data_IF_735377544097
#
_entry.id   IF_735377544097
#
_cell.length_a   1.000
_cell.length_b   1.000
_cell.length_c   1.000
_cell.angle_alpha   90.00
_cell.angle_beta   90.00
_cell.angle_gamma   90.00
#
_symmetry.space_group_name_H-M   'P 1'
#
loop_
_entity.id
_entity.type
_entity.pdbx_description
1 polymer ?
#
# COMPACT_ATOMS: atom_id res chain seq x y z
N UNK A 1 17.67 -37.42 -22.92
CA UNK A 1 18.85 -36.15 -23.37
C UNK A 1 18.32 -35.26 -22.52
N UNK A 2 17.80 -34.66 -21.63
CA UNK A 2 17.98 -33.40 -20.55
C UNK A 2 18.95 -32.44 -21.38
N UNK A 3 19.01 -31.47 -22.62
CA UNK A 3 19.32 -30.12 -22.38
C UNK A 3 19.60 -28.98 -21.07
N UNK A 4 20.61 -28.90 -20.40
CA UNK A 4 20.58 -27.92 -19.33
C UNK A 4 20.78 -26.70 -20.37
N UNK A 5 20.18 -25.78 -20.30
CA UNK A 5 19.96 -24.34 -20.69
C UNK A 5 20.93 -23.85 -19.44
N UNK A 6 22.36 -23.21 -20.13
CA UNK A 6 22.91 -21.82 -18.99
C UNK A 6 21.95 -20.69 -19.32
N UNK A 7 21.49 -20.43 -18.48
CA UNK A 7 21.33 -19.18 -18.71
C UNK A 7 22.41 -18.08 -18.02
N UNK A 8 23.50 -17.60 -18.93
CA UNK A 8 24.10 -16.57 -18.82
C UNK A 8 23.86 -15.16 -18.33
N UNK A 9 24.07 -15.06 -16.77
CA UNK A 9 23.46 -13.59 -15.78
C UNK A 9 24.67 -12.63 -16.84
N UNK A 10 24.11 -11.66 -17.36
CA UNK A 10 24.85 -10.78 -17.79
C UNK A 10 24.90 -9.98 -16.77
N UNK A 11 26.17 -10.44 -15.82
CA UNK A 11 26.46 -9.41 -14.76
C UNK A 11 27.47 -8.43 -15.51
N UNK A 12 26.91 -6.95 -15.00
CA UNK A 12 27.74 -5.89 -15.45
C UNK A 12 29.06 -5.75 -14.50
N UNK A 13 29.95 -6.67 -14.25
CA UNK A 13 30.95 -6.58 -13.39
C UNK A 13 32.39 -5.29 -14.75
N UNK A 14 32.31 -3.74 -13.85
CA UNK A 14 32.96 -3.06 -13.86
C UNK A 14 34.48 -3.49 -13.02
N UNK A 15 35.25 -4.49 -13.19
CA UNK A 15 36.47 -4.35 -12.56
C UNK A 15 37.07 -2.64 -12.74
N UNK A 16 37.25 -2.56 -11.21
CA UNK A 16 37.80 -1.44 -11.15
C UNK A 16 38.23 -1.91 -9.45
N UNK A 17 39.74 -2.39 -9.47
CA UNK A 17 40.00 -2.37 -8.70
C UNK A 17 40.72 -1.21 -7.88
N UNK A 18 40.12 -0.84 -6.89
CA UNK A 18 40.02 0.62 -5.64
C UNK A 18 39.80 -0.08 -4.36
N UNK A 19 40.91 -0.32 -3.24
CA UNK A 19 40.73 -0.37 -2.21
C UNK A 19 40.21 0.93 -1.94
N UNK A 20 38.87 1.46 -1.26
CA UNK A 20 38.23 2.68 -0.68
C UNK A 20 38.30 1.86 0.89
N UNK A 21 38.88 2.25 1.60
CA UNK A 21 39.35 2.24 2.94
C UNK A 21 38.24 3.30 3.49
N UNK A 22 36.96 3.41 3.84
CA UNK A 22 36.05 4.25 4.06
C UNK A 22 34.92 3.64 4.68
N UNK A 23 35.07 3.23 5.73
CA UNK A 23 33.69 2.43 6.46
C UNK A 23 34.09 4.33 7.48
N UNK A 24 32.86 4.89 6.91
CA UNK A 24 32.12 5.39 7.89
C UNK A 24 31.25 4.74 8.35
N UNK A 25 31.55 4.27 9.79
CA UNK A 25 30.11 3.65 10.12
C UNK A 25 28.94 4.64 10.57
N UNK A 26 28.80 5.05 9.42
CA UNK A 26 27.23 5.35 9.55
C UNK A 26 26.24 4.44 10.70
N UNK A 27 26.34 4.93 12.37
CA UNK A 27 25.13 4.55 13.03
C UNK A 27 23.86 4.76 12.48
N UNK A 28 23.60 4.00 12.07
CA UNK A 28 22.08 3.58 11.00
C UNK A 28 21.11 2.82 12.56
N UNK A 29 20.56 3.88 12.96
CA UNK A 29 19.23 3.64 13.78
C UNK A 29 18.40 3.10 12.96
N UNK A 30 18.47 1.78 12.66
CA UNK A 30 17.53 1.44 12.07
C UNK A 30 15.72 1.67 12.18
N UNK A 31 15.48 1.43 13.23
CA UNK A 31 14.25 1.59 14.37
C UNK A 31 14.22 2.65 15.31
N UNK A 32 13.18 3.68 14.87
CA UNK A 32 12.69 4.78 16.37
C UNK A 32 11.25 4.52 16.81
N UNK A 33 11.69 4.24 17.87
CA UNK A 33 9.97 3.90 18.30
C UNK A 33 9.83 4.80 19.12
N UNK A 34 8.09 5.61 19.70
CA UNK A 34 8.35 6.52 20.41
C UNK A 34 6.69 6.84 20.85
N UNK A 35 6.14 7.15 21.75
CA UNK A 35 4.85 7.23 22.30
C UNK A 35 4.28 8.18 21.19
N UNK A 36 2.81 7.97 20.97
CA UNK A 36 2.14 9.12 20.12
C UNK A 36 1.96 10.18 20.77
N UNK A 37 2.78 11.48 19.92
CA UNK A 37 2.59 12.59 20.99
C UNK A 37 0.80 13.35 20.90
N UNK A 38 0.59 13.16 19.79
CA UNK A 38 -0.82 13.64 19.48
C UNK A 38 -1.76 12.31 18.49
N UNK A 39 -2.40 11.80 19.22
CA UNK A 39 -3.28 10.78 18.52
C UNK A 39 -4.59 11.41 17.57
N UNK A 40 -4.40 11.53 16.06
CA UNK A 40 -5.23 12.11 15.05
C UNK A 40 -6.02 10.90 14.18
N UNK A 41 -6.18 9.27 14.86
CA UNK A 41 -6.74 8.53 13.87
C UNK A 41 -8.18 8.65 14.10
N UNK A 42 -9.11 8.34 13.03
CA UNK A 42 -10.10 8.63 12.81
C UNK A 42 -11.52 7.64 13.05
N UNK A 43 -10.66 6.23 13.14
CA UNK A 43 -11.43 5.74 13.87
C UNK A 43 -11.90 5.15 15.24
N UNK A 44 -12.50 4.49 15.71
CA UNK A 44 -12.68 4.21 17.46
C UNK A 44 -11.40 3.90 18.08
N UNK A 45 -10.86 4.16 18.75
CA UNK A 45 -9.94 4.02 19.48
C UNK A 45 -10.12 2.62 20.71
N UNK A 46 -9.05 1.56 20.29
CA UNK A 46 -9.65 0.33 21.07
C UNK A 46 -8.04 0.96 22.50
N UNK A 47 -8.62 1.01 23.67
CA UNK A 47 -7.88 1.13 24.87
C UNK A 47 -7.14 0.56 25.27
N UNK A 48 -7.09 -1.07 25.04
CA UNK A 48 -6.58 -2.03 24.99
C UNK A 48 -5.31 -2.45 24.19
N UNK A 49 -5.32 -1.69 23.20
CA UNK A 49 -4.56 -1.77 21.79
C UNK A 49 -3.13 -0.96 22.09
N UNK A 50 -2.13 -1.34 22.47
CA UNK A 50 -1.30 -0.86 22.83
C UNK A 50 -0.51 -0.13 21.55
N UNK A 51 -0.24 1.84 21.11
CA UNK A 51 0.47 1.73 19.96
C UNK A 51 1.27 2.90 19.93
N UNK A 52 2.38 2.56 19.02
CA UNK A 52 3.89 3.23 19.20
C UNK A 52 3.80 4.10 17.79
N UNK A 53 4.16 5.39 17.97
CA UNK A 53 4.83 5.49 16.65
C UNK A 53 6.37 4.95 16.47
N UNK A 54 6.46 4.33 14.78
CA UNK A 54 7.78 3.96 14.57
C UNK A 54 8.31 4.40 13.20
N UNK A 55 9.64 4.72 12.81
CA UNK A 55 9.89 5.21 11.91
C UNK A 55 11.40 3.71 10.97
N UNK A 56 11.19 3.61 10.14
CA UNK A 56 12.28 2.54 9.51
C UNK A 56 12.16 3.21 7.64
N UNK A 57 13.66 2.47 7.56
CA UNK A 57 14.20 3.55 5.50
C UNK A 57 13.51 2.39 5.00
N UNK A 58 13.32 2.68 3.97
CA UNK A 58 13.27 1.83 2.77
C UNK A 58 14.70 1.68 1.85
N UNK A 59 14.79 0.44 1.06
CA UNK A 59 16.38 0.48 0.27
C UNK A 59 16.55 1.74 -0.42
N UNK A 60 15.59 2.76 -0.54
CA UNK A 60 16.61 4.11 -1.27
C UNK A 60 16.60 5.16 -0.51
N UNK A 61 16.62 4.78 0.89
CA UNK A 61 16.79 5.02 2.22
C UNK A 61 16.09 6.49 2.27
N UNK A 62 14.47 6.44 1.65
CA UNK A 62 13.00 7.05 2.24
C UNK A 62 13.07 6.89 3.83
N UNK A 63 12.97 7.17 4.85
CA UNK A 63 12.10 7.67 6.34
C UNK A 63 10.67 7.15 6.53
N UNK A 64 9.95 5.79 6.51
CA UNK A 64 8.44 5.94 6.39
C UNK A 64 8.35 5.87 8.18
N UNK A 65 6.96 6.50 8.39
CA UNK A 65 6.43 7.09 9.43
C UNK A 65 5.06 6.07 9.61
N UNK A 66 5.60 5.14 10.72
CA UNK A 66 4.26 3.89 11.00
C UNK A 66 3.85 3.88 12.43
N UNK A 67 2.65 3.45 12.64
CA UNK A 67 1.97 3.11 13.80
C UNK A 67 2.20 2.06 13.76
N UNK A 68 3.05 1.04 15.20
CA UNK A 68 2.64 -0.33 15.58
C UNK A 68 1.93 -0.54 17.00
N UNK A 69 1.24 -1.56 16.46
CA UNK A 69 0.03 -1.87 16.97
C UNK A 69 0.35 -2.52 17.79
N UNK A 70 0.24 -3.24 19.42
CA UNK A 70 0.64 -4.37 19.98
C UNK A 70 -0.30 -5.01 20.25
N UNK A 71 -1.08 -6.11 20.14
CA UNK A 71 -1.94 -7.16 21.08
C UNK A 71 -1.91 -7.04 22.60
N UNK A 72 -3.32 -7.14 22.59
CA UNK A 72 -3.63 -7.37 23.95
C UNK A 72 -3.04 -7.70 24.70
N UNK A 73 -2.59 -7.81 26.53
CA UNK A 73 -1.87 -8.82 27.03
C UNK A 73 -0.31 -8.68 26.12
N UNK A 74 0.00 -7.85 25.69
CA UNK A 74 1.40 -8.22 24.79
C UNK A 74 2.43 -8.95 25.60
N UNK A 75 3.36 -9.54 25.33
CA UNK A 75 4.52 -9.98 25.97
C UNK A 75 5.45 -10.44 25.30
N UNK A 76 6.71 -8.81 25.42
CA UNK A 76 7.69 -9.35 24.49
C UNK A 76 8.64 -10.82 24.39
N UNK A 77 8.26 -11.85 25.38
CA UNK A 77 8.84 -12.95 25.47
C UNK A 77 8.62 -13.79 24.27
N UNK A 78 7.22 -13.44 24.00
CA UNK A 78 6.70 -14.38 23.10
C UNK A 78 7.14 -13.98 21.12
N UNK A 79 6.92 -14.80 20.37
CA UNK A 79 6.74 -14.54 19.39
C UNK A 79 5.54 -14.25 18.65
N UNK A 80 5.37 -13.49 17.74
CA UNK A 80 3.88 -13.00 17.02
C UNK A 80 4.14 -13.35 15.27
N UNK A 81 3.24 -13.43 14.96
CA UNK A 81 3.17 -13.36 13.66
C UNK A 81 2.69 -11.80 13.68
N UNK A 82 3.64 -11.47 12.19
CA UNK A 82 3.19 -9.83 12.25
C UNK A 82 2.81 -9.44 10.78
N UNK A 83 1.56 -8.08 10.33
CA UNK A 83 0.98 -7.79 9.32
C UNK A 83 1.61 -6.30 9.07
N UNK A 84 1.78 -5.55 7.99
CA UNK A 84 1.67 -4.63 7.46
C UNK A 84 0.65 -3.60 6.83
N UNK A 85 0.22 -2.95 6.87
CA UNK A 85 -1.13 -2.33 6.75
C UNK A 85 -1.04 -1.05 5.61
N UNK A 86 -1.20 -0.74 4.55
CA UNK A 86 -1.04 0.38 3.92
C UNK A 86 -2.37 0.36 2.90
N UNK A 87 -2.48 2.34 2.53
CA UNK A 87 -4.00 2.14 2.08
C UNK A 87 -4.88 2.93 3.04
N UNK A 88 -6.01 3.34 1.67
CA UNK A 88 -6.03 3.48 0.60
C UNK A 88 -5.48 4.66 -0.18
N UNK A 89 -5.25 4.69 -1.05
CA UNK A 89 -4.09 5.39 -2.54
C UNK A 89 -4.23 7.43 -1.76
N UNK A 90 -3.72 7.59 -1.33
CA UNK A 90 -3.72 9.27 -1.24
C UNK A 90 -4.38 8.95 0.34
N UNK A 91 -4.55 7.86 1.28
CA UNK A 91 -5.02 8.20 2.54
C UNK A 91 -3.06 7.54 3.52
N UNK A 92 -3.63 8.29 4.87
CA UNK A 92 -2.51 8.25 5.42
C UNK A 92 -3.21 7.01 6.40
N UNK A 93 -2.02 6.82 7.81
CA UNK A 93 -1.99 5.49 8.77
C UNK A 93 -2.74 6.04 9.57
N UNK A 94 -3.58 6.93 9.71
CA UNK A 94 -4.22 7.60 11.01
C UNK A 94 -5.58 7.37 10.28
N UNK A 95 -6.16 6.68 9.08
CA UNK A 95 -7.07 6.45 8.40
C UNK A 95 -7.50 4.68 8.34
N UNK A 96 -8.12 4.17 7.22
CA UNK A 96 -8.52 2.89 6.74
C UNK A 96 -7.13 1.89 7.39
N UNK A 97 -5.97 2.44 7.14
CA UNK A 97 -4.91 1.64 7.37
C UNK A 97 -4.81 1.17 8.70
N UNK A 98 -5.23 2.01 9.53
CA UNK A 98 -4.67 2.14 10.65
C UNK A 98 -6.04 1.42 11.84
N UNK A 99 -6.95 1.49 10.90
CA UNK A 99 -8.56 0.57 11.68
C UNK A 99 -7.93 -0.68 11.40
N UNK A 100 -7.75 -1.11 9.80
CA UNK A 100 -7.00 -2.66 9.76
C UNK A 100 -6.12 -3.20 10.09
N UNK A 101 -5.08 -2.60 11.05
CA UNK A 101 -4.09 -2.57 12.18
C UNK A 101 -5.10 -2.75 13.70
N UNK A 102 -5.47 -1.73 13.50
CA UNK A 102 -5.93 -2.09 15.42
C UNK A 102 -6.62 -3.08 15.40
N UNK A 103 -8.09 -3.80 14.47
CA UNK A 103 -8.44 -4.46 14.30
C UNK A 103 -7.91 -6.19 14.32
N UNK A 104 -6.25 -5.99 13.54
CA UNK A 104 -5.42 -6.97 13.41
C UNK A 104 -5.27 -7.25 14.70
N UNK A 105 -4.34 -6.32 15.34
CA UNK A 105 -3.72 -6.25 16.78
C UNK A 105 -5.02 -6.84 17.69
N UNK A 106 -6.37 -6.55 17.71
CA UNK A 106 -7.39 -6.85 18.79
C UNK A 106 -7.44 -8.61 18.73
N UNK A 107 -6.99 -9.26 17.49
CA UNK A 107 -7.23 -10.61 16.93
C UNK A 107 -5.82 -11.19 16.89
N UNK A 108 -4.31 -10.48 18.01
CA UNK A 108 -3.67 -11.02 18.54
C UNK A 108 -2.30 -10.86 17.82
N UNK A 109 -2.29 -10.47 16.36
CA UNK A 109 -1.02 -10.35 15.34
C UNK A 109 -0.62 -8.89 15.88
N UNK A 110 1.05 -8.52 15.92
CA UNK A 110 1.76 -7.55 15.52
C UNK A 110 1.40 -6.82 14.43
N UNK A 111 1.05 -5.12 14.44
CA UNK A 111 0.44 -4.73 12.91
C UNK A 111 1.39 -3.64 12.90
N UNK A 112 1.84 -3.31 11.45
CA UNK A 112 2.01 -1.64 11.78
C UNK A 112 1.03 -1.11 10.37
N UNK A 113 0.60 0.02 10.41
CA UNK A 113 0.10 0.74 9.72
C UNK A 113 1.18 2.05 9.51
N UNK A 114 1.27 2.27 7.62
CA UNK A 114 2.68 3.07 7.47
C UNK A 114 2.12 4.37 6.89
N UNK A 115 2.64 5.54 6.42
CA UNK A 115 2.68 6.40 5.67
C UNK A 115 3.00 6.08 4.72
N UNK A 116 3.18 5.89 3.12
CA UNK A 116 3.85 5.28 2.07
C UNK A 116 5.01 6.79 1.92
N UNK A 117 6.12 6.61 1.01
CA UNK A 117 7.12 7.42 0.95
C UNK A 117 6.45 8.34 -0.04
N UNK A 118 6.91 9.68 0.43
CA UNK A 118 6.54 10.94 0.34
C UNK A 118 5.35 11.40 0.90
N UNK A 119 4.81 10.81 1.61
CA UNK A 119 3.37 11.59 2.19
C UNK A 119 2.90 11.00 3.30
N UNK A 120 2.40 11.76 4.49
CA UNK A 120 1.84 11.67 5.44
C UNK A 120 3.28 12.33 6.30
N UNK A 121 3.55 11.39 7.26
CA UNK A 121 4.75 12.22 8.08
C UNK A 121 5.93 11.01 7.67
N UNK A 122 5.54 10.27 6.47
CA UNK A 122 7.03 9.38 6.00
C UNK A 122 7.71 10.91 4.97
N UNK A 123 9.45 10.53 4.94
CA UNK A 123 9.90 11.61 4.52
C UNK A 123 10.09 11.47 2.81
N UNK A 124 10.69 11.85 2.11
CA UNK A 124 11.19 11.65 0.25
C UNK A 124 10.38 13.17 0.09
N UNK A 125 11.74 13.54 -1.17
CA UNK A 125 11.10 14.80 -2.11
C UNK A 125 11.40 14.13 -4.04
N UNK A 126 10.58 15.35 -4.34
CA UNK A 126 9.21 16.11 -4.02
C UNK A 126 8.23 15.35 -3.06
N UNK A 127 7.61 15.88 -2.43
CA UNK A 127 6.60 15.69 -1.43
C UNK A 127 5.57 15.19 -2.76
N UNK A 128 4.75 14.01 -2.54
CA UNK A 128 3.39 14.04 -2.77
C UNK A 128 3.38 13.34 -4.30
N UNK A 129 4.57 12.74 -4.36
CA UNK A 129 4.91 11.76 -5.78
C UNK A 129 4.24 10.65 -5.57
N UNK A 130 4.03 9.99 -6.09
CA UNK A 130 3.55 8.41 -6.36
C UNK A 130 4.10 7.99 -7.33
N UNK A 131 5.05 6.41 -7.31
CA UNK A 131 5.77 5.91 -7.73
C UNK A 131 5.21 4.20 -7.50
N UNK A 132 5.24 3.54 -8.90
CA UNK A 132 5.02 1.78 -8.98
C UNK A 132 6.30 1.38 -7.81
N UNK A 133 7.48 1.64 -8.59
CA UNK A 133 8.61 0.76 -7.45
C UNK A 133 8.73 1.11 -6.26
N UNK A 134 9.00 2.52 -5.82
CA UNK A 134 9.02 2.70 -4.38
C UNK A 134 8.14 2.81 -3.49
N UNK A 135 6.91 2.18 -4.14
CA UNK A 135 5.71 2.76 -3.05
C UNK A 135 5.50 0.71 -2.98
N UNK A 136 6.07 -0.05 -3.52
CA UNK A 136 6.04 -1.33 -3.84
C UNK A 136 7.03 -1.78 -2.52
N UNK A 137 8.09 -1.28 -2.75
CA UNK A 137 9.16 -1.42 -2.16
C UNK A 137 8.71 -0.26 -0.46
N UNK A 138 7.91 0.13 -0.75
CA UNK A 138 7.61 0.09 1.15
C UNK A 138 7.09 -0.99 1.83
N UNK A 139 6.41 -1.59 1.45
CA UNK A 139 6.04 -2.62 1.73
C UNK A 139 7.08 -3.35 2.45
N UNK A 140 7.67 -3.99 1.43
CA UNK A 140 9.37 -4.48 1.89
C UNK A 140 10.22 -4.39 2.71
N UNK A 141 9.87 -2.52 3.00
CA UNK A 141 10.58 -2.13 3.76
C UNK A 141 10.08 -2.17 5.20
N UNK A 142 8.51 -2.17 5.75
CA UNK A 142 8.03 -2.80 6.58
C UNK A 142 8.12 -4.29 6.74
N UNK A 143 8.36 -5.17 6.03
CA UNK A 143 8.27 -6.75 5.79
C UNK A 143 10.05 -6.62 6.90
N UNK A 144 11.12 -5.65 6.43
CA UNK A 144 11.87 -5.37 7.29
C UNK A 144 12.22 -5.27 8.29
N UNK A 145 11.08 -4.08 8.48
CA UNK A 145 11.33 -3.42 9.89
C UNK A 145 10.67 -4.12 10.77
N UNK A 146 9.59 -5.00 10.73
CA UNK A 146 8.78 -6.48 11.59
C UNK A 146 10.05 -7.91 11.76
N UNK A 147 10.78 -7.87 11.03
CA UNK A 147 11.31 -8.91 10.84
C UNK A 147 12.73 -8.74 11.92
N UNK A 148 13.22 -7.40 12.22
CA UNK A 148 14.02 -7.15 13.54
C UNK A 148 13.43 -6.84 14.51
N UNK A 149 12.18 -6.99 14.72
CA UNK A 149 11.74 -6.65 16.12
C UNK A 149 11.72 -8.16 17.09
N UNK A 150 12.55 -8.68 18.15
CA UNK A 150 12.33 -9.43 18.73
C UNK A 150 11.91 -10.26 18.99
N UNK A 151 10.38 -9.51 19.15
CA UNK A 151 8.83 -10.44 19.40
C UNK A 151 8.06 -10.84 18.58
N UNK A 152 8.68 -11.18 16.96
CA UNK A 152 8.19 -10.77 15.81
C UNK A 152 8.80 -12.59 15.45
N UNK A 153 7.97 -13.28 14.39
CA UNK A 153 8.61 -14.09 13.71
C UNK A 153 8.58 -13.75 12.39
N UNK A 154 10.07 -13.63 11.87
CA UNK A 154 10.32 -13.36 10.62
C UNK A 154 9.48 -14.16 9.45
N UNK A 155 9.58 -15.44 9.84
CA UNK A 155 8.70 -16.35 8.88
C UNK A 155 7.40 -16.37 8.83
N UNK A 156 6.58 -15.54 9.82
CA UNK A 156 5.52 -15.21 9.82
C UNK A 156 4.62 -13.74 9.57
N UNK A 157 4.63 -13.30 8.24
CA UNK A 157 5.02 -12.25 7.91
C UNK A 157 3.81 -12.31 7.08
N UNK A 158 2.34 -11.29 6.60
CA UNK A 158 1.47 -11.05 6.05
C UNK A 158 1.87 -9.64 5.33
N UNK A 159 1.07 -8.82 5.07
CA UNK A 159 0.35 -7.54 4.11
C UNK A 159 -0.84 -7.51 4.15
N UNK A 160 -1.32 -6.44 4.43
CA UNK A 160 -2.92 -5.70 3.72
C UNK A 160 -2.71 -4.88 2.96
N UNK A 161 -3.20 -4.65 1.89
CA UNK A 161 -3.00 -3.36 0.94
C UNK A 161 -4.72 -3.33 0.82
N UNK A 162 -5.29 -1.93 0.53
CA UNK A 162 -6.32 -1.13 0.75
C UNK A 162 -6.51 -0.53 -0.38
N UNK A 163 -7.39 -0.88 -1.21
CA UNK A 163 -8.00 0.37 -2.53
C UNK A 163 -6.48 -0.09 -3.44
N UNK A 164 -5.90 1.33 -4.06
CA UNK A 164 -5.32 0.95 -4.62
C UNK A 164 -3.69 0.54 -4.33
N UNK A 165 -3.06 0.34 -2.85
CA UNK A 165 -2.04 0.02 -1.91
C UNK A 165 -2.47 -1.48 -2.36
N UNK A 166 -3.96 -2.24 -2.35
CA UNK A 166 -3.77 -3.91 -2.89
C UNK A 166 -3.47 -4.35 -4.09
N UNK A 167 -3.18 -3.53 -5.40
CA UNK A 167 -2.40 -3.69 -6.60
C UNK A 167 -1.12 -3.65 -6.26
N UNK A 168 -0.44 -2.47 -5.24
CA UNK A 168 0.78 -3.25 -4.62
C UNK A 168 1.50 -3.67 -3.81
N UNK A 169 0.36 -3.76 -2.94
CA UNK A 169 0.18 -5.45 -2.20
C UNK A 169 0.75 -7.04 -2.73
N UNK A 170 0.26 -6.73 -4.06
CA UNK A 170 -0.38 -8.07 -4.90
C UNK A 170 1.92 -8.08 -5.58
N UNK A 171 2.50 -6.40 -6.25
CA UNK A 171 3.44 -6.33 -6.75
C UNK A 171 4.23 -6.66 -5.68
N UNK A 172 4.23 -6.43 -4.44
CA UNK A 172 5.32 -6.44 -3.07
C UNK A 172 5.32 -8.07 -3.29
N UNK A 173 4.13 -8.84 -3.02
CA UNK A 173 4.20 -10.36 -2.92
C UNK A 173 4.49 -11.28 -4.00
N UNK A 174 4.76 -10.46 -5.27
CA UNK A 174 5.25 -11.09 -6.26
C UNK A 174 6.97 -11.23 -6.17
N UNK A 175 7.53 -9.97 -5.87
CA UNK A 175 8.96 -9.80 -5.43
C UNK A 175 9.24 -10.71 -4.47
N UNK A 176 8.69 -10.30 -3.12
CA UNK A 176 9.35 -10.39 -1.85
C UNK A 176 8.76 -11.55 -1.47
N UNK A 177 9.57 -12.45 -1.32
CA UNK A 177 9.33 -13.88 -0.77
C UNK A 177 9.23 -14.30 0.50
N UNK A 178 9.42 -13.47 1.25
CA UNK A 178 8.98 -13.67 3.09
C UNK A 178 7.92 -13.02 3.13
N UNK A 179 7.05 -12.84 2.29
CA UNK A 179 5.72 -11.92 2.23
C UNK A 179 4.68 -13.69 2.47
N UNK A 180 4.03 -14.21 3.36
CA UNK A 180 3.63 -15.68 3.20
C UNK A 180 2.25 -15.69 2.73
N UNK A 181 1.48 -13.84 3.49
CA UNK A 181 -0.17 -14.39 3.29
C UNK A 181 -0.57 -12.55 3.17
N UNK A 182 -0.82 -12.73 2.00
CA UNK A 182 -1.24 -11.40 1.45
C UNK A 182 -3.21 -11.21 1.31
N UNK A 183 -3.26 -9.80 1.61
CA UNK A 183 -4.99 -9.42 1.88
C UNK A 183 -4.66 -8.00 0.89
N UNK A 184 -5.86 -7.90 0.32
CA UNK A 184 -6.15 -7.37 -0.55
C UNK A 184 -7.59 -6.87 0.02
N UNK A 185 -8.11 -5.95 -0.33
CA UNK A 185 -9.22 -5.38 0.20
C UNK A 185 -9.55 -4.09 -0.33
N UNK A 186 -10.62 -3.96 -1.38
CA UNK A 186 -11.22 -3.05 -2.40
C UNK A 186 -9.94 -2.92 -3.39
N UNK A 187 -9.24 -3.54 -4.25
CA UNK A 187 -8.29 -3.53 -4.68
C UNK A 187 -8.10 -2.57 -5.82
N UNK A 188 -7.88 -1.72 -6.19
CA UNK A 188 -7.34 -1.24 -7.67
C UNK A 188 -6.21 -1.69 -8.45
N UNK A 189 -5.56 -2.04 -9.73
CA UNK A 189 -4.75 -1.65 -10.71
C UNK A 189 -4.40 -0.53 -10.50
N UNK A 190 -3.24 0.73 -10.06
CA UNK A 190 -3.54 1.69 -10.47
C UNK A 190 -2.57 2.07 -11.87
N UNK A 191 -2.02 1.09 -12.52
CA UNK A 191 -1.09 1.05 -13.51
C UNK A 191 -2.16 0.75 -14.40
N UNK A 192 -3.43 0.03 -14.64
CA UNK A 192 -4.19 -0.13 -15.30
C UNK A 192 -5.33 0.73 -15.21
N UNK A 193 -5.44 1.62 -13.80
CA UNK A 193 -6.69 3.15 -14.27
C UNK A 193 -6.08 4.08 -14.62
N UNK A 194 -4.69 4.35 -14.79
CA UNK A 194 -3.83 5.30 -15.01
C UNK A 194 -3.80 5.06 -16.82
N UNK A 195 -3.41 4.08 -17.02
CA UNK A 195 -3.52 3.60 -18.75
C UNK A 195 -4.41 3.43 -18.92
N UNK A 196 -5.57 3.21 -19.12
CA UNK A 196 -6.54 2.24 -19.55
C UNK A 196 -8.07 3.44 -18.96
N UNK A 197 -8.01 4.38 -18.08
CA UNK A 197 -9.33 4.80 -17.53
C UNK A 197 -10.21 4.01 -16.54
N UNK A 198 -10.97 4.43 -15.99
CA UNK A 198 -12.03 3.50 -15.34
C UNK A 198 -12.66 2.81 -16.27
N UNK A 199 -13.13 1.50 -16.39
CA UNK A 199 -13.86 0.51 -17.02
C UNK A 199 -12.83 0.35 -18.52
N UNK A 200 -11.36 0.81 -18.48
CA UNK A 200 -10.80 0.57 -19.37
C UNK A 200 -11.25 1.35 -20.68
N UNK A 201 -11.90 2.39 -20.59
CA UNK A 201 -12.66 3.23 -21.45
C UNK A 201 -11.80 3.80 -22.07
N UNK A 202 -10.49 3.99 -21.72
CA UNK A 202 -9.19 4.92 -22.73
C UNK A 202 -8.77 4.23 -23.51
N UNK A 203 -8.64 4.73 -24.77
CA UNK A 203 -7.66 3.55 -26.33
C UNK A 203 -6.41 4.82 -26.24
N UNK A 204 -6.03 3.93 -27.24
CA UNK A 204 -4.68 4.01 -27.52
C UNK A 204 -4.21 6.08 -27.80
N UNK A 205 -5.27 6.28 -28.27
CA UNK A 205 -5.07 7.64 -28.91
C UNK A 205 -5.28 8.64 -27.10
N UNK A 206 -6.38 8.04 -26.77
CA UNK A 206 -6.32 9.27 -25.51
C UNK A 206 -5.30 8.91 -24.55
N UNK A 207 -4.87 8.15 -24.44
CA UNK A 207 -4.05 7.27 -24.04
C UNK A 207 -2.74 8.74 -24.39
N UNK A 208 -2.31 8.67 -25.64
CA UNK A 208 -1.38 9.34 -26.01
C UNK A 208 -1.75 10.62 -25.68
N UNK A 209 -2.61 11.68 -26.17
CA UNK A 209 -2.88 12.90 -26.05
C UNK A 209 -2.96 12.99 -24.03
N UNK A 210 -3.51 12.10 -22.95
CA UNK A 210 -3.19 12.43 -22.01
C UNK A 210 -1.57 12.24 -21.92
N UNK A 211 -0.61 11.54 -22.17
CA UNK A 211 0.98 11.28 -21.85
C UNK A 211 1.30 12.59 -22.67
N UNK A 212 0.66 13.68 -23.44
CA UNK A 212 2.00 15.05 -24.31
C UNK A 212 0.66 16.17 -23.08
N UNK A 213 -0.53 15.93 -22.95
CA UNK A 213 -0.86 17.36 -21.24
C UNK A 213 -0.06 16.59 -20.42
N UNK A 214 0.31 15.69 -19.82
CA UNK A 214 1.32 15.11 -18.84
C UNK A 214 3.18 15.71 -18.97
N UNK A 215 3.32 15.49 -20.11
CA UNK A 215 4.48 16.30 -20.61
C UNK A 215 4.77 17.43 -20.78
N UNK A 216 3.70 18.41 -21.18
CA UNK A 216 3.50 19.94 -20.86
C UNK A 216 3.91 20.57 -19.20
N UNK A 217 2.64 20.01 -18.60
CA UNK A 217 2.74 19.86 -17.19
C UNK A 217 4.14 19.61 -16.88
N UNK A 218 5.03 18.90 -17.41
CA UNK A 218 6.39 18.26 -16.22
C UNK A 218 6.80 19.45 -17.23
N UNK A 219 6.93 20.05 -18.17
CA UNK A 219 7.88 21.06 -18.59
C UNK A 219 7.50 22.85 -17.68
N UNK A 220 6.25 22.87 -17.29
CA UNK A 220 5.91 23.87 -16.78
C UNK A 220 6.20 23.71 -15.49
N UNK A 221 6.32 22.32 -14.61
CA UNK A 221 6.37 22.57 -13.54
C UNK A 221 8.08 22.78 -12.98
N UNK A 222 8.94 21.77 -14.09
CA UNK A 222 10.34 22.24 -14.37
C UNK A 222 10.88 23.82 -14.48
N UNK A 223 9.98 24.78 -15.48
CA UNK A 223 9.92 26.09 -15.62
C UNK A 223 9.66 27.00 -13.92
N UNK A 224 8.38 26.14 -13.96
CA UNK A 224 8.07 26.94 -12.23
C UNK A 224 8.72 26.40 -11.19
N UNK A 225 9.62 25.38 -10.93
CA UNK A 225 10.25 25.50 -10.16
C UNK A 225 9.60 24.82 -9.28
N UNK A 226 8.39 23.70 -8.84
CA UNK A 226 7.49 23.48 -8.25
C UNK A 226 6.21 22.33 -9.22
N UNK A 227 5.82 21.60 -8.31
CA UNK A 227 4.83 20.61 -8.61
C UNK A 227 3.74 20.92 -8.71
N UNK A 228 2.81 21.01 -9.80
CA UNK A 228 1.38 20.78 -9.75
C UNK A 228 0.74 19.52 -9.12
N UNK A 229 -0.20 19.94 -8.30
CA UNK A 229 -0.79 18.55 -7.46
C UNK A 229 -2.17 17.97 -8.60
N UNK A 230 -2.64 17.00 -8.71
CA UNK A 230 -3.89 16.48 -8.90
C UNK A 230 -5.13 16.90 -8.49
N UNK A 231 -5.19 17.30 -7.54
CA UNK A 231 -6.66 17.80 -6.43
C UNK A 231 -6.87 16.28 -5.77
N UNK A 232 -6.71 16.25 -4.70
CA UNK A 232 -8.00 15.47 -3.83
C UNK A 232 -9.08 15.53 -4.28
N UNK A 233 -10.00 14.34 -3.68
CA UNK A 233 -11.71 14.56 -3.42
C UNK A 233 -12.11 16.19 -3.58
N UNK A 234 -13.14 16.29 -4.36
CA UNK A 234 -13.37 17.95 -4.45
C UNK A 234 -14.22 18.01 -3.32
N UNK A 235 -14.27 19.43 -2.82
CA UNK A 235 -14.77 20.01 -1.57
C UNK A 235 -16.58 20.46 -2.18
N UNK A 236 -16.71 20.55 -3.18
CA UNK A 236 -18.46 20.33 -3.35
C UNK A 236 -17.94 20.06 -4.67
N UNK A 237 -18.81 19.01 -4.41
CA UNK A 237 -19.74 17.92 -5.65
C UNK A 237 -20.47 18.37 -6.53
N UNK A 238 -20.43 18.22 -8.17
CA UNK A 238 -21.53 18.60 -9.53
C UNK A 238 -22.70 17.88 -8.97
N UNK A 239 -23.33 18.36 -9.06
CA UNK A 239 -24.70 17.62 -8.56
C UNK A 239 -25.37 16.20 -9.60
N UNK A 240 -24.63 15.97 -10.86
CA UNK A 240 -24.61 14.94 -11.85
C UNK A 240 -23.01 14.00 -11.25
N UNK A 241 -22.45 14.02 -10.09
CA UNK A 241 -21.23 13.50 -9.83
C UNK A 241 -21.33 12.12 -9.87
N UNK A 242 -20.83 10.93 -10.12
CA UNK A 242 -20.92 9.56 -10.05
C UNK A 242 -21.14 9.07 -8.67
N UNK A 243 -21.89 8.50 -8.31
CA UNK A 243 -22.34 7.92 -7.01
C UNK A 243 -21.18 7.31 -6.29
N UNK A 244 -20.36 6.94 -6.77
CA UNK A 244 -19.09 6.22 -6.38
C UNK A 244 -17.89 7.49 -6.08
N UNK A 245 -18.06 8.80 -6.91
CA UNK A 245 -17.52 10.26 -6.49
C UNK A 245 -18.04 10.48 -4.97
N UNK A 246 -19.08 10.54 -4.99
CA UNK A 246 -20.31 10.77 -3.60
C UNK A 246 -19.83 9.77 -2.41
N UNK A 247 -19.42 8.85 -2.59
CA UNK A 247 -19.15 7.64 -1.67
C UNK A 247 -17.77 8.04 -0.98
N UNK A 248 -16.33 8.68 -2.01
CA UNK A 248 -15.60 9.05 -1.84
C UNK A 248 -15.53 10.28 -1.04
N UNK A 249 -16.46 10.85 -1.41
CA UNK A 249 -16.57 12.74 -0.58
C UNK A 249 -17.38 12.59 0.67
N UNK A 250 -17.52 11.64 0.74
CA UNK A 250 -18.78 11.28 2.16
C UNK A 250 -17.59 10.57 3.14
N UNK A 251 -16.48 10.05 2.63
CA UNK A 251 -15.83 9.45 3.78
C UNK A 251 -14.66 10.84 3.67
N UNK A 252 -13.86 11.01 2.72
CA UNK A 252 -12.42 12.02 2.78
C UNK A 252 -12.96 13.75 3.32
N UNK A 253 -14.17 14.30 3.15
CA UNK A 253 -14.41 15.33 3.01
C UNK A 253 -15.41 15.50 4.18
N UNK A 254 -15.54 14.38 5.23
CA UNK A 254 -16.45 14.61 6.28
C UNK A 254 -15.66 13.87 7.67
N UNK A 255 -16.40 14.23 8.83
CA UNK A 255 -16.01 13.37 10.00
C UNK A 255 -16.20 12.17 10.06
N UNK A 256 -16.21 11.50 9.02
CA UNK A 256 -15.75 9.88 8.71
C UNK A 256 -14.41 9.69 8.14
N UNK A 257 -13.87 10.05 7.71
CA UNK A 257 -12.65 9.74 7.15
C UNK A 257 -11.77 11.16 7.29
N UNK A 258 -11.88 12.36 7.62
CA UNK A 258 -11.11 13.22 7.03
C UNK A 258 -10.39 13.31 7.48
N UNK A 259 -8.45 13.04 7.34
CA UNK A 259 -7.43 13.84 7.96
C UNK A 259 -6.91 14.28 6.98
N UNK A 260 -6.42 15.50 7.72
CA UNK A 260 -5.07 17.09 7.34
C UNK A 260 -4.49 16.56 6.54
N UNK A 261 -3.76 15.72 6.92
CA UNK A 261 -2.07 15.08 5.98
C UNK A 261 -2.98 14.19 4.65
N UNK A 262 -4.24 13.83 4.80
CA UNK A 262 -4.67 12.67 3.83
C UNK A 262 -4.52 13.67 2.48
N UNK A 263 -4.10 13.05 1.28
CA UNK A 263 -3.91 13.86 -0.05
C UNK A 263 -5.22 13.62 -0.76
N UNK A 264 -6.37 12.43 -0.86
CA UNK A 264 -7.77 12.95 -0.65
C UNK A 264 -7.90 13.51 -0.22
N UNK A 265 -8.08 13.72 1.18
CA UNK A 265 -8.90 14.93 1.63
C UNK A 265 -8.43 16.42 1.14
N UNK A 266 -7.10 17.27 0.94
CA UNK A 266 -6.54 17.86 0.25
C UNK A 266 -6.35 18.11 -0.84
N UNK A 267 -4.75 18.28 -1.26
CA UNK A 267 -4.26 18.46 -2.50
C UNK A 267 -4.17 17.80 -3.57
N UNK A 268 -4.17 16.38 -3.53
CA UNK A 268 -4.12 14.77 -4.18
C UNK A 268 -2.79 14.79 -4.36
N UNK A 269 -2.41 14.37 -5.39
CA UNK A 269 -0.88 13.76 -5.76
C UNK A 269 -0.26 14.65 -6.66
N UNK A 270 1.20 14.56 -6.78
CA UNK A 270 1.78 15.04 -7.66
C UNK A 270 1.47 14.76 -9.26
N UNK A 271 0.58 15.64 -10.07
CA UNK A 271 0.00 14.95 -11.64
C UNK A 271 0.75 14.54 -12.18
N UNK A 272 2.33 14.60 -12.21
CA UNK A 272 2.86 13.96 -13.41
C UNK A 272 3.24 13.02 -12.95
N UNK A 273 3.38 11.97 -11.89
CA UNK A 273 2.89 10.86 -11.20
C UNK A 273 2.02 9.51 -11.85
N UNK A 274 1.14 10.14 -12.48
CA UNK A 274 0.56 9.02 -13.39
C UNK A 274 1.56 8.58 -14.40
N UNK A 275 2.26 9.32 -15.46
CA UNK A 275 3.36 9.02 -15.64
C UNK A 275 4.13 7.74 -15.54
N UNK A 276 4.77 7.31 -14.58
CA UNK A 276 4.76 6.35 -13.84
C UNK A 276 4.46 5.58 -13.97
N UNK A 277 3.09 5.16 -13.44
CA UNK A 277 1.65 4.16 -13.42
C UNK A 277 1.70 3.81 -14.89
N UNK A 278 1.40 4.80 -15.86
CA UNK A 278 0.92 4.30 -17.26
C UNK A 278 2.04 3.11 -17.96
N UNK A 279 3.47 2.93 -17.69
CA UNK A 279 3.68 2.65 -18.26
C UNK A 279 5.20 1.58 -17.51
N UNK A 280 4.54 1.71 -16.58
CA UNK A 280 5.03 0.11 -15.66
C UNK A 280 3.59 -0.55 -14.66
N UNK A 281 3.39 -1.84 -15.51
CA UNK A 281 2.04 -2.71 -15.48
C UNK A 281 2.90 -3.65 -14.21
N UNK A 282 2.06 -3.19 -13.03
CA UNK A 282 2.28 -3.64 -11.61
C UNK A 282 1.98 -5.11 -11.35
N UNK A 283 1.13 -5.55 -11.97
CA UNK A 283 0.24 -7.21 -12.23
C UNK A 283 0.92 -7.73 -12.86
N UNK A 284 2.21 -7.46 -13.65
CA UNK A 284 2.74 -8.10 -14.72
C UNK A 284 3.28 -9.72 -14.44
N UNK A 285 3.86 -10.35 -13.58
CA UNK A 285 3.80 -11.23 -12.85
C UNK A 285 3.11 -11.97 -11.42
N UNK A 286 1.93 -11.00 -11.67
CA UNK A 286 1.21 -11.74 -10.18
C UNK A 286 0.75 -13.56 -10.52
N UNK A 287 1.34 -13.82 -11.64
CA UNK A 287 0.85 -15.24 -11.51
C UNK A 287 1.84 -16.32 -10.93
N UNK A 288 3.02 -15.23 -10.92
CA UNK A 288 4.10 -16.01 -10.24
C UNK A 288 4.37 -16.18 -7.94
N UNK A 289 3.08 -15.60 -8.14
CA UNK A 289 2.80 -15.31 -6.87
C UNK A 289 2.72 -16.97 -5.99
N UNK A 290 3.66 -17.19 -4.86
CA UNK A 290 3.60 -18.61 -4.70
C UNK A 290 2.73 -18.44 -3.16
N UNK A 291 2.46 -17.37 -2.45
CA UNK A 291 2.56 -17.25 -0.96
C UNK A 291 0.55 -17.18 -1.05
N UNK A 292 0.32 -17.24 0.23
CA UNK A 292 -1.30 -16.80 0.45
C UNK A 292 -1.93 -15.68 -0.44
N UNK A 293 -2.87 -15.58 -0.96
CA UNK A 293 -3.57 -14.87 -1.40
C UNK A 293 -5.08 -14.30 -1.36
N UNK A 294 -5.40 -13.83 -0.30
CA UNK A 294 -7.18 -13.45 -0.05
C UNK A 294 -7.48 -11.87 -0.82
N UNK A 295 -8.13 -12.06 -1.77
CA UNK A 295 -9.00 -10.68 -2.08
C UNK A 295 -10.75 -10.48 -1.46
N UNK A 296 -10.86 -9.31 -1.18
CA UNK A 296 -11.74 -9.14 -0.56
C UNK A 296 -12.30 -7.77 -1.19
N UNK A 297 -13.94 -7.19 -1.91
CA UNK A 297 -14.37 -6.88 -2.92
C UNK A 297 -15.65 -6.34 -2.65
N UNK A 298 -16.53 -5.37 -2.93
CA UNK A 298 -17.42 -5.10 -2.58
C UNK A 298 -18.53 -5.21 -3.81
N UNK A 299 -19.58 -6.23 -3.56
CA UNK A 299 -20.33 -6.36 -4.77
C UNK A 299 -20.73 -5.39 -5.71
N UNK A 300 -20.97 -4.00 -5.18
CA UNK A 300 -21.90 -3.02 -5.53
C UNK A 300 -20.45 -1.61 -6.48
N UNK A 301 -19.65 -2.39 -5.65
CA UNK A 301 -18.22 -1.74 -5.73
C UNK A 301 -17.76 -1.47 -7.40
N UNK A 302 -17.79 -0.44 -7.85
CA UNK A 302 -17.37 0.68 -9.18
C UNK A 302 -16.17 -0.20 -9.88
N UNK A 303 -15.22 -0.52 -8.88
CA UNK A 303 -13.88 -1.28 -9.28
C UNK A 303 -13.91 -2.51 -8.48
N UNK A 304 -14.93 -3.29 -8.78
CA UNK A 304 -14.83 -4.48 -8.61
C UNK A 304 -13.79 -5.38 -9.45
N UNK A 305 -14.15 -4.79 -10.24
CA UNK A 305 -13.62 -5.60 -12.05
C UNK A 305 -11.79 -6.04 -11.58
N UNK A 306 -11.18 -5.24 -11.00
CA UNK A 306 -9.66 -5.17 -11.02
C UNK A 306 -9.42 -6.29 -9.92
N UNK A 307 -10.61 -6.45 -8.93
CA UNK A 307 -9.94 -7.90 -8.18
C UNK A 307 -10.55 -8.83 -9.43
N UNK A 308 -11.10 -9.21 -9.85
CA UNK A 308 -12.00 -10.34 -10.60
C UNK A 308 -10.48 -10.44 -11.53
N UNK A 309 -10.61 -9.51 -12.00
CA UNK A 309 -9.52 -10.00 -13.49
C UNK A 309 -7.62 -9.98 -12.76
N UNK A 310 -7.61 -9.51 -11.61
CA UNK A 310 -6.43 -9.77 -11.16
C UNK A 310 -6.14 -11.31 -11.00
N UNK A 311 -7.39 -11.58 -9.82
CA UNK A 311 -7.44 -13.07 -9.48
C UNK A 311 -7.68 -14.25 -10.59
N UNK A 312 -8.03 -13.72 -12.00
CA UNK A 312 -7.71 -14.83 -12.65
C UNK A 312 -6.61 -14.65 -13.41
N UNK A 313 -5.41 -14.42 -12.88
CA UNK A 313 -4.05 -14.33 -13.19
C UNK A 313 -3.48 -15.23 -11.91
N UNK A 314 -4.00 -15.18 -10.85
CA UNK A 314 -3.46 -15.88 -9.50
C UNK A 314 -3.46 -17.40 -9.97
N UNK A 315 -2.31 -18.28 -9.66
CA UNK A 315 -2.20 -19.34 -9.53
C UNK A 315 -1.95 -20.13 -8.20
N UNK A 316 -2.46 -21.62 -8.01
CA UNK A 316 -2.44 -21.89 -7.12
C UNK A 316 -3.35 -22.56 -6.38
N UNK A 317 -3.64 -23.18 -5.16
CA UNK A 317 -4.81 -23.61 -4.62
C UNK A 317 -5.08 -22.59 -3.42
N UNK A 318 -3.90 -21.95 -3.15
CA UNK A 318 -3.78 -21.05 -1.97
C UNK A 318 -4.26 -19.55 -2.36
N UNK A 319 -5.35 -19.72 -3.22
CA UNK A 319 -5.80 -18.11 -3.57
C UNK A 319 -7.37 -17.98 -3.55
N UNK A 320 -8.01 -17.19 -2.71
CA UNK A 320 -9.13 -17.02 -2.21
C UNK A 320 -9.90 -15.52 -2.92
N UNK A 321 -10.98 -15.16 -3.52
CA UNK A 321 -11.89 -14.43 -4.02
C UNK A 321 -13.05 -13.84 -3.14
N UNK A 322 -13.48 -13.12 -2.40
CA UNK A 322 -14.28 -13.21 -1.66
C UNK A 322 -15.22 -11.44 -2.04
N UNK A 323 -16.46 -12.20 -2.60
CA UNK A 323 -17.22 -10.77 -2.64
C UNK A 323 -18.47 -10.64 -1.81
N UNK A 324 -18.39 -9.69 -1.45
CA UNK A 324 -18.96 -8.93 -0.23
C UNK A 324 -20.07 -8.54 -0.59
N UNK A 325 -21.70 -9.13 -0.57
CA UNK A 325 -23.24 -8.68 -0.94
C UNK A 325 -22.99 -7.39 -0.43
N UNK A 326 -23.66 -6.36 -1.55
CA UNK A 326 -24.68 -4.98 -1.25
C UNK A 326 -23.20 -3.99 -0.90
N UNK A 327 -21.74 -4.42 -0.16
CA UNK A 327 -20.75 -3.38 -0.41
C UNK A 327 -20.45 -2.53 -1.08
N UNK A 328 -20.31 -1.19 -0.86
CA UNK A 328 -19.78 -0.36 -1.74
C UNK A 328 -18.56 -0.35 -1.69
N UNK A 329 -17.04 0.69 -3.01
CA UNK A 329 -15.67 0.37 -2.30
C UNK A 329 -15.38 1.19 -1.10
N UNK A 330 -15.71 1.72 -0.99
CA UNK A 330 -15.83 2.81 0.64
C UNK A 330 -16.64 1.79 1.78
N UNK A 331 -17.08 1.33 1.86
CA UNK A 331 -17.73 0.54 3.04
C UNK A 331 -16.44 -0.52 3.61
N UNK A 332 -15.37 -0.70 2.39
CA UNK A 332 -14.34 -1.69 2.32
C UNK A 332 -13.64 -0.67 3.54
N UNK A 333 -14.01 0.58 3.71
CA UNK A 333 -12.69 1.44 4.27
C UNK A 333 -12.99 1.53 6.19
N UNK A 334 -14.25 1.57 6.27
CA UNK A 334 -14.10 1.73 7.63
C UNK A 334 -15.71 0.71 8.43
N UNK A 335 -16.86 0.14 7.31
CA UNK A 335 -18.04 -0.46 7.55
C UNK A 335 -17.89 -1.84 8.70
N UNK A 336 -17.80 -1.43 9.89
CA UNK A 336 -17.67 -2.97 10.47
C UNK A 336 -18.84 -4.26 10.05
N UNK A 337 -19.83 -4.08 9.58
CA UNK A 337 -20.75 -4.70 9.12
C UNK A 337 -20.68 -5.20 8.06
N UNK A 338 -19.71 -5.03 7.00
CA UNK A 338 -19.12 -5.33 5.70
C UNK A 338 -17.77 -5.60 5.90
N UNK A 339 -16.87 -5.32 6.18
CA UNK A 339 -15.37 -5.69 6.70
C UNK A 339 -15.37 -7.03 7.51
N UNK A 340 -14.81 -8.42 6.36
CA UNK A 340 -14.99 -9.37 7.16
C UNK A 340 -13.59 -9.91 8.09
N UNK A 341 -13.43 -9.47 9.18
CA UNK A 341 -12.23 -8.92 10.08
C UNK A 341 -12.10 -10.49 10.34
N UNK A 342 -13.49 -11.45 10.59
CA UNK A 342 -12.87 -12.89 11.30
C UNK A 342 -12.38 -13.71 10.06
N UNK A 343 -12.92 -13.62 8.54
CA UNK A 343 -12.37 -14.24 7.97
C UNK A 343 -10.95 -13.83 7.48
N UNK A 344 -10.29 -12.75 7.42
CA UNK A 344 -8.96 -12.05 7.23
C UNK A 344 -8.21 -12.45 8.52
N UNK A 345 -8.72 -12.70 9.61
CA UNK A 345 -7.94 -13.30 10.67
C UNK A 345 -8.02 -14.99 10.69
N UNK A 346 -8.86 -15.68 10.07
CA UNK A 346 -8.66 -17.00 9.99
C UNK A 346 -7.70 -17.22 8.85
N UNK A 347 -7.67 -16.43 7.52
CA UNK A 347 -6.81 -16.32 6.24
C UNK A 347 -5.27 -16.32 7.56
N UNK A 348 -5.32 -15.24 8.03
CA UNK A 348 -3.85 -15.37 8.42
C UNK A 348 -3.30 -16.21 9.75
N UNK A 349 -4.59 -16.68 10.05
CA UNK A 349 -3.99 -18.02 11.26
C UNK A 349 -3.64 -19.11 10.21
N UNK A 350 -4.19 -19.28 9.10
CA UNK A 350 -4.11 -20.55 8.08
C UNK A 350 -2.59 -20.81 7.50
N UNK A 351 -2.27 -18.95 7.20
CA UNK A 351 -0.83 -19.19 6.48
C UNK A 351 0.02 -18.62 6.75
N UNK A 352 0.10 -18.20 8.31
CA UNK A 352 1.19 -17.52 8.94
C UNK A 352 1.27 -18.76 10.65
N UNK A 353 1.36 -19.59 9.98
CA UNK A 353 1.88 -20.76 11.38
C UNK A 353 3.12 -20.55 11.72
#
# INVERSE_FOLDING_TARGET
MRRKLIVGLALFSMLGAGIINGQESTNLKVITMSKLANDTRVFAIDPEISVQGVRFKNRFGVELAGHLYLPQNFDASKKYAAIAVCGPFGAVKEQASGLYAQEMARRGFVTVAFDPSFTGESEGQPRYVASPDINTEDFSAAVDFRSLLDFVDPDRVGIIGICGWGGLALNAAAIDTRIKATVTSTMYDMSRVNANGYFDAMDDDARYELKQQLNTQRLEDARNGRYTLAGGVADVLPDDAPWFVKDYHAYYKTKRGYHKRSLNSNSGWNKTSALSFINTPQLAYSDEIRSAVLMIHGEKAHSRYFSEDAFKKLRGDNKELLIIPEATHVDLYDNFGKIPFDKIEQFFHDYLK
#
